data_IF_908243253495
#
_entry.id   IF_908243253495
#
_cell.length_a   1.000
_cell.length_b   1.000
_cell.length_c   1.000
_cell.angle_alpha   90.00
_cell.angle_beta   90.00
_cell.angle_gamma   90.00
#
_symmetry.space_group_name_H-M   'P 1'
#
loop_
_entity.id
_entity.type
_entity.pdbx_description
1 polymer ?
#
# COMPACT_ATOMS: atom_id res chain seq x y z
N UNK A 1 -10.77 -4.75 -0.41
CA UNK A 1 -10.52 -3.24 -0.82
C UNK A 1 -10.25 -3.48 -2.10
N UNK A 2 -10.51 -2.51 -2.97
CA UNK A 2 -10.11 -1.49 -4.68
C UNK A 2 -8.91 -1.08 -4.44
N UNK A 3 -8.67 -0.84 -5.96
CA UNK A 3 -7.25 -0.38 -6.00
C UNK A 3 -7.65 1.48 -5.84
N UNK A 4 -8.57 2.12 -5.77
CA UNK A 4 -9.08 3.08 -5.68
C UNK A 4 -8.81 3.82 -4.15
N UNK A 5 -8.94 2.72 -3.11
CA UNK A 5 -9.01 2.64 -2.06
C UNK A 5 -7.58 2.39 -1.06
N UNK A 6 -6.57 2.83 -1.90
CA UNK A 6 -5.31 2.02 -1.43
C UNK A 6 -4.04 3.57 -2.83
N UNK A 7 -3.53 3.80 -1.61
CA UNK A 7 -2.39 4.76 -2.23
C UNK A 7 -1.45 4.17 -3.22
N UNK A 8 -1.91 4.08 -4.66
CA UNK A 8 -0.93 3.00 -5.61
C UNK A 8 0.24 3.53 -5.73
N UNK A 9 0.99 4.91 -5.75
CA UNK A 9 1.79 5.31 -5.65
C UNK A 9 2.75 5.77 -4.70
N UNK A 10 2.69 4.73 -3.61
CA UNK A 10 2.81 4.92 -2.45
C UNK A 10 4.57 4.18 -2.35
N UNK A 11 5.05 2.89 -2.95
CA UNK A 11 6.55 2.68 -2.76
C UNK A 11 6.40 3.77 -4.25
N UNK A 12 6.32 4.04 -5.36
CA UNK A 12 6.12 4.90 -6.46
C UNK A 12 7.31 6.07 -6.22
N UNK A 13 6.76 6.63 -5.20
CA UNK A 13 7.15 8.05 -4.54
C UNK A 13 8.81 7.98 -3.72
N UNK A 14 9.42 6.72 -3.57
CA UNK A 14 10.63 6.74 -3.11
C UNK A 14 11.13 5.84 -3.66
N UNK A 15 12.82 6.43 -3.93
CA UNK A 15 14.19 6.16 -4.99
C UNK A 15 14.10 5.00 -4.52
N UNK A 16 14.73 4.15 -6.02
CA UNK A 16 15.32 2.95 -5.96
C UNK A 16 15.69 2.33 -4.79
N UNK A 17 16.63 3.18 -4.06
CA UNK A 17 17.49 2.90 -2.58
C UNK A 17 17.09 2.43 -1.48
N UNK A 18 15.73 2.72 -1.82
CA UNK A 18 14.89 2.45 -0.75
C UNK A 18 14.46 1.36 -0.05
N UNK A 19 14.43 0.86 1.09
CA UNK A 19 13.91 -0.50 1.36
C UNK A 19 13.02 -1.17 1.13
N UNK A 20 11.75 0.51 0.91
CA UNK A 20 10.58 -0.23 0.86
C UNK A 20 10.62 -0.87 -0.51
N UNK A 21 11.07 -1.12 -0.86
CA UNK A 21 11.20 -2.26 -2.32
C UNK A 21 11.37 -3.34 -2.02
N UNK A 22 12.21 -3.72 -1.31
CA UNK A 22 12.64 -4.66 -0.61
C UNK A 22 11.80 -5.64 0.10
N UNK A 23 11.35 -4.60 1.35
CA UNK A 23 10.07 -4.97 2.16
C UNK A 23 9.37 -5.28 1.23
N UNK A 24 8.49 -4.57 0.22
CA UNK A 24 7.37 -5.24 -0.38
C UNK A 24 7.59 -6.71 -1.31
N UNK A 25 8.62 -6.76 -1.86
CA UNK A 25 9.55 -8.25 -2.49
C UNK A 25 8.89 -8.89 -1.64
N UNK A 26 9.37 -9.03 -0.99
CA UNK A 26 9.57 -10.06 0.34
C UNK A 26 7.98 -10.74 0.91
N UNK A 27 6.61 -10.18 0.19
CA UNK A 27 5.55 -10.47 0.86
C UNK A 27 4.63 -11.10 -0.27
N UNK A 28 4.24 -12.39 0.35
CA UNK A 28 3.18 -12.80 -0.75
C UNK A 28 1.45 -12.72 -0.47
N UNK A 29 0.78 -12.93 -1.47
CA UNK A 29 -0.77 -13.50 -1.06
C UNK A 29 -0.52 -14.03 0.61
N UNK A 30 -1.51 -13.79 1.15
CA UNK A 30 -2.34 -14.38 2.51
C UNK A 30 -0.52 -14.23 3.74
N UNK A 31 -0.17 -13.16 3.31
CA UNK A 31 0.78 -12.52 4.40
C UNK A 31 0.44 -11.67 5.47
N UNK A 32 0.05 -11.74 7.12
CA UNK A 32 -0.62 -11.03 7.59
C UNK A 32 -0.07 -9.48 7.55
N UNK A 33 -0.93 -8.42 7.41
CA UNK A 33 -0.88 -6.83 7.84
C UNK A 33 -1.50 -6.81 9.42
N UNK A 34 -0.97 -5.47 9.76
CA UNK A 34 -1.55 -4.64 10.82
C UNK A 34 -2.11 -3.76 10.53
N UNK A 35 -3.02 -3.03 11.09
CA UNK A 35 -3.45 -1.31 10.50
C UNK A 35 -3.31 -0.67 11.78
N UNK A 36 -2.54 0.72 11.59
CA UNK A 36 -1.77 1.42 11.79
C UNK A 36 -2.93 2.58 10.96
N UNK A 37 -3.68 3.79 12.07
CA UNK A 37 -3.95 4.92 11.83
C UNK A 37 -2.88 6.31 12.08
N UNK A 38 -2.35 6.43 10.98
CA UNK A 38 -1.85 7.90 11.52
C UNK A 38 -1.72 8.55 10.21
N UNK A 39 -2.25 10.34 10.40
CA UNK A 39 -2.47 11.30 9.75
C UNK A 39 -3.88 10.97 9.13
N UNK A 40 -4.47 10.48 9.42
CA UNK A 40 -5.85 10.26 8.53
C UNK A 40 -6.32 9.01 7.42
N UNK A 41 -4.91 8.72 7.64
CA UNK A 41 -4.77 7.08 6.84
C UNK A 41 -4.58 5.99 7.47
N UNK A 42 -5.06 4.83 6.97
CA UNK A 42 -4.45 3.72 7.49
C UNK A 42 -3.38 3.26 6.89
N UNK A 43 -2.21 2.86 7.68
CA UNK A 43 -1.50 2.08 7.21
C UNK A 43 -1.47 0.90 7.14
N UNK A 44 -0.76 -0.18 6.88
CA UNK A 44 -0.35 -1.44 6.01
C UNK A 44 1.00 -1.45 6.81
N UNK A 45 1.55 -2.52 7.79
CA UNK A 45 2.11 -2.60 8.30
C UNK A 45 2.95 -4.15 8.00
N UNK A 46 3.93 -4.69 7.45
CA UNK A 46 4.31 -5.92 7.72
C UNK A 46 4.18 -7.27 9.33
N UNK A 47 4.63 -8.23 9.63
CA UNK A 47 5.05 -8.57 10.95
C UNK A 47 6.38 -8.27 11.35
N UNK A 48 7.12 -7.31 11.04
CA UNK A 48 7.88 -6.55 11.07
C UNK A 48 8.06 -5.33 11.56
N UNK A 49 6.89 -5.10 11.52
CA UNK A 49 6.51 -3.35 11.74
C UNK A 49 6.57 -2.78 10.76
N UNK A 50 6.98 -2.86 9.87
CA UNK A 50 7.61 -1.80 8.26
C UNK A 50 6.07 -1.31 7.79
N UNK A 51 6.32 -0.29 7.37
CA UNK A 51 5.37 0.39 6.54
C UNK A 51 5.33 -0.10 5.13
N UNK A 52 4.19 -0.76 4.70
CA UNK A 52 4.45 -1.67 3.37
C UNK A 52 3.53 -1.10 2.21
N UNK A 53 2.69 0.11 2.37
CA UNK A 53 1.32 0.41 1.98
C UNK A 53 0.52 1.12 2.82
N UNK A 54 -0.28 2.16 2.21
CA UNK A 54 -1.29 2.77 2.81
C UNK A 54 -2.47 2.91 2.08
N UNK A 55 -3.29 3.43 3.01
CA UNK A 55 -4.90 3.71 1.96
C UNK A 55 -4.52 5.20 1.12
N UNK A 56 -6.30 5.50 0.38
CA UNK A 56 -6.21 6.36 -0.04
C UNK A 56 -6.30 7.85 0.23
N UNK A 57 -5.94 8.59 0.32
CA UNK A 57 -6.39 10.32 1.33
C UNK A 57 -7.81 10.35 1.38
N UNK A 58 -8.58 9.65 0.35
CA UNK A 58 -9.95 10.11 0.74
C UNK A 58 -10.73 8.68 1.21
N UNK A 59 -9.95 7.51 1.19
CA UNK A 59 -10.72 6.41 2.22
C UNK A 59 -10.85 6.82 3.57
N UNK A 60 -12.11 6.43 3.95
CA UNK A 60 -12.76 6.25 5.22
C UNK A 60 -12.91 5.18 5.47
N UNK A 61 -12.54 4.39 6.89
CA UNK A 61 -13.61 3.48 7.40
C UNK A 61 -14.60 3.61 8.69
N UNK A 62 -15.35 3.02 8.36
CA UNK A 62 -15.92 3.45 9.12
C UNK A 62 -16.56 2.70 10.24
N UNK A 63 -15.43 1.26 10.07
CA UNK A 63 -15.56 0.54 11.01
C UNK A 63 -14.32 0.23 11.18
N UNK A 64 -14.26 -1.09 12.77
CA UNK A 64 -12.48 -1.18 12.98
C UNK A 64 -12.15 -1.82 12.09
N UNK A 65 -10.89 -2.11 11.58
CA UNK A 65 -10.42 -3.37 11.16
C UNK A 65 -9.57 -4.38 11.69
N UNK A 66 -10.43 -5.11 11.39
CA UNK A 66 -9.65 -6.71 12.63
C UNK A 66 -8.59 -7.54 12.22
N UNK A 67 -9.12 -7.49 10.91
CA UNK A 67 -7.53 -8.57 10.21
C UNK A 67 -7.45 -7.64 9.20
N UNK A 68 -6.22 -7.90 8.66
CA UNK A 68 -5.83 -7.34 7.24
C UNK A 68 -4.82 -8.63 6.38
N UNK A 69 -4.72 -9.03 5.63
CA UNK A 69 -3.66 -9.70 5.08
C UNK A 69 -3.71 -9.59 3.09
N UNK A 70 -2.46 -9.64 2.90
CA UNK A 70 -2.11 -9.65 1.43
C UNK A 70 -2.69 -10.17 0.70
N UNK A 71 -3.76 -9.68 0.15
CA UNK A 71 -4.48 -10.17 -0.79
C UNK A 71 -3.96 -10.65 -2.71
N UNK A 72 -2.85 -9.41 -2.92
CA UNK A 72 -1.74 -9.55 -4.22
C UNK A 72 -1.31 -8.32 -3.73
N UNK A 73 0.08 -8.70 -4.88
CA UNK A 73 1.19 -7.76 -4.62
C UNK A 73 1.01 -7.59 -6.13
N UNK A 74 0.91 -6.23 -6.98
CA UNK A 74 0.45 -5.90 -8.18
C UNK A 74 1.75 -4.98 -8.99
N UNK A 75 2.31 -4.90 -9.90
CA UNK A 75 2.99 -4.46 -10.56
C UNK A 75 2.14 -2.78 -11.01
N UNK A 76 2.92 -1.53 -10.96
CA UNK A 76 2.73 -0.59 -11.57
C UNK A 76 4.15 -0.28 -12.23
N UNK A 77 3.28 0.73 -13.43
CA UNK A 77 4.64 1.41 -14.26
C UNK A 77 4.27 2.94 -14.21
N UNK A 78 5.40 4.11 -14.35
CA UNK A 78 4.87 5.52 -14.30
C UNK A 78 4.34 5.81 -15.55
N UNK A 79 4.39 5.33 -16.52
CA UNK A 79 3.26 5.30 -17.34
C UNK A 79 1.93 5.21 -17.56
N UNK A 80 1.70 4.12 -16.64
CA UNK A 80 0.29 3.93 -16.19
C UNK A 80 -0.28 4.82 -15.46
N UNK A 81 0.43 6.39 -14.84
CA UNK A 81 0.29 7.19 -13.84
C UNK A 81 -0.49 8.22 -14.81
N UNK A 82 -1.60 9.32 -14.10
CA UNK A 82 -2.04 10.14 -14.80
C UNK A 82 -0.76 11.26 -14.80
N UNK A 83 -0.80 11.92 -15.37
CA UNK A 83 0.21 12.70 -16.05
C UNK A 83 0.62 13.94 -14.94
N UNK A 84 -0.40 14.53 -14.24
CA UNK A 84 -0.26 15.47 -12.42
C UNK A 84 0.37 14.53 -11.91
N UNK A 85 0.43 12.95 -12.00
CA UNK A 85 1.00 12.53 -10.56
C UNK A 85 2.31 11.95 -11.31
N UNK A 86 2.73 11.66 -12.46
CA UNK A 86 3.87 10.90 -13.07
C UNK A 86 5.50 11.58 -12.31
N UNK A 87 5.26 13.13 -12.01
CA UNK A 87 6.73 13.99 -11.16
C UNK A 87 6.90 13.42 -9.99
N UNK A 88 5.59 12.92 -9.34
CA UNK A 88 6.01 12.46 -7.39
C UNK A 88 6.83 11.49 -7.86
N UNK A 89 6.73 10.06 -9.03
CA UNK A 89 7.07 8.72 -8.75
C UNK A 89 8.96 9.18 -8.70
N UNK A 90 9.37 8.44 -8.12
CA UNK A 90 10.74 8.45 -7.67
C UNK A 90 11.64 7.56 -8.96
N UNK A 91 10.64 6.40 -9.32
CA UNK A 91 10.91 4.56 -10.03
C UNK A 91 10.00 4.69 -11.13
N UNK A 92 10.59 4.02 -12.45
CA UNK A 92 9.96 3.83 -13.51
C UNK A 92 8.92 2.62 -13.38
N UNK A 93 9.11 1.87 -12.31
CA UNK A 93 8.32 0.63 -12.03
C UNK A 93 8.13 0.18 -10.26
N UNK A 94 7.45 0.28 -9.79
CA UNK A 94 7.21 -0.04 -8.24
C UNK A 94 6.18 -1.24 -7.37
N UNK A 95 6.24 -2.32 -6.83
CA UNK A 95 4.99 -2.96 -6.35
C UNK A 95 3.96 -2.25 -5.60
N UNK A 96 2.90 -2.83 -5.62
CA UNK A 96 1.44 -2.08 -4.76
C UNK A 96 1.15 -3.41 -4.53
N UNK A 97 0.94 -3.03 -2.92
CA UNK A 97 0.07 -4.28 -1.79
C UNK A 97 -1.18 -3.68 -1.82
N UNK A 98 -2.12 -4.58 -2.00
CA UNK A 98 -3.71 -4.80 -2.06
C UNK A 98 -3.98 -5.59 -0.92
N UNK A 99 -4.64 -5.10 -0.07
CA UNK A 99 -5.04 -5.76 1.71
C UNK A 99 -6.16 -6.41 1.13
N UNK A 100 -6.64 -7.41 1.74
CA UNK A 100 -7.52 -7.96 2.09
C UNK A 100 -7.88 -7.48 3.46
N UNK A 101 -9.51 -6.84 4.05
CA UNK A 101 -9.27 -6.53 5.45
C UNK A 101 -10.65 -6.99 5.72
N UNK A 102 -10.94 -7.30 6.76
CA UNK A 102 -12.17 -7.47 7.48
C UNK A 102 -12.15 -6.61 8.42
N UNK A 103 -13.40 -6.30 8.67
CA UNK A 103 -14.38 -4.80 9.33
C UNK A 103 -14.98 -5.35 10.58
N UNK A 104 -14.83 -4.98 11.50
CA UNK A 104 -15.53 -5.42 12.95
C UNK A 104 -17.27 -5.03 11.98
N UNK A 105 -18.07 -6.26 12.98
CA UNK A 105 -19.50 -5.75 12.62
C UNK A 105 -20.46 -4.38 13.17
#
# INVERSE_FOLDING_TARGET
MALNEIDIGFAGRHGSESAIHDLIAKLKPGAPLQGKVENNRYLFLDSDGNVVGRTAASFRLDRQLESSEVAAVVIRYNEDSEEQYRHFNKVSRWEVVVPKVVLSE
#
